data_IF_502515993043
#
_entry.id   IF_502515993043
#
_cell.length_a   1.000
_cell.length_b   1.000
_cell.length_c   1.000
_cell.angle_alpha   90.00
_cell.angle_beta   90.00
_cell.angle_gamma   90.00
#
_symmetry.space_group_name_H-M   'P 1'
#
loop_
_entity.id
_entity.type
_entity.pdbx_description
1 polymer ?
#
# COMPACT_ATOMS: atom_id res chain seq x y z
N UNK A 1 -31.43 9.88 19.45
CA UNK A 1 -30.82 11.24 19.20
C UNK A 1 -30.70 10.94 17.51
N UNK A 2 -31.55 11.04 16.14
CA UNK A 2 -31.86 10.44 15.05
C UNK A 2 -30.69 11.31 14.44
N UNK A 3 -28.86 11.05 14.61
CA UNK A 3 -27.71 11.86 14.03
C UNK A 3 -28.20 12.30 12.19
N UNK A 4 -27.74 13.18 12.14
CA UNK A 4 -27.88 13.46 10.92
C UNK A 4 -26.93 13.04 10.20
N UNK A 5 -26.95 12.27 8.94
CA UNK A 5 -25.12 11.61 8.64
C UNK A 5 -25.14 12.88 7.53
N UNK A 6 -23.42 13.41 7.16
CA UNK A 6 -23.25 14.60 6.31
C UNK A 6 -22.25 13.63 5.85
N UNK A 7 -21.83 14.07 4.56
CA UNK A 7 -21.05 13.94 3.54
C UNK A 7 -19.68 14.40 4.48
N UNK A 8 -18.67 13.48 3.65
CA UNK A 8 -17.09 13.67 4.65
C UNK A 8 -16.66 14.84 4.04
N UNK A 9 -16.44 15.57 2.83
CA UNK A 9 -16.08 16.56 2.15
C UNK A 9 -17.12 18.01 2.60
N UNK A 10 -18.13 17.59 3.70
CA UNK A 10 -18.47 18.41 4.44
C UNK A 10 -18.20 18.86 5.81
N UNK A 11 -16.74 18.27 6.40
CA UNK A 11 -16.63 17.95 7.90
C UNK A 11 -15.34 18.73 7.84
N UNK A 12 -15.05 19.16 8.47
CA UNK A 12 -13.82 20.02 8.55
C UNK A 12 -13.07 18.72 9.36
N UNK A 13 -11.79 18.25 8.79
CA UNK A 13 -10.73 17.19 9.51
C UNK A 13 -9.50 18.10 9.74
N UNK A 14 -8.82 18.15 10.84
CA UNK A 14 -7.78 18.47 11.72
C UNK A 14 -6.89 17.39 11.40
N UNK A 15 -5.69 18.18 11.20
CA UNK A 15 -4.19 17.42 10.49
C UNK A 15 -4.12 16.25 11.22
N UNK A 16 -4.46 16.12 12.43
CA UNK A 16 -4.54 14.84 12.94
C UNK A 16 -5.39 13.70 13.41
N UNK A 17 -6.20 14.29 11.72
CA UNK A 17 -7.66 13.09 11.94
C UNK A 17 -8.98 13.75 12.94
N UNK A 18 -9.96 13.41 12.62
CA UNK A 18 -11.21 13.43 12.95
C UNK A 18 -11.81 12.18 13.34
N UNK A 19 -12.41 11.65 14.30
CA UNK A 19 -12.68 10.99 14.71
C UNK A 19 -14.46 11.12 14.36
N UNK A 20 -14.71 10.14 13.59
CA UNK A 20 -16.35 9.88 12.94
C UNK A 20 -16.93 8.67 13.01
N UNK A 21 -18.68 8.60 13.04
CA UNK A 21 -18.70 7.65 12.98
C UNK A 21 -19.66 6.92 12.04
N UNK A 22 -19.49 6.28 11.32
CA UNK A 22 -19.81 5.89 10.41
C UNK A 22 -21.09 4.59 9.80
N UNK A 23 -21.83 4.96 9.53
CA UNK A 23 -23.60 4.10 9.13
C UNK A 23 -22.99 2.94 8.88
N UNK A 24 -23.43 2.14 9.98
CA UNK A 24 -23.49 0.42 10.30
C UNK A 24 -22.13 -0.55 10.23
N UNK A 25 -21.18 0.65 10.70
CA UNK A 25 -19.68 0.48 10.83
C UNK A 25 -19.09 0.65 12.26
N UNK A 26 -19.47 1.84 12.75
CA UNK A 26 -18.91 2.24 13.77
C UNK A 26 -17.69 3.25 14.36
N UNK A 27 -17.21 3.54 14.97
CA UNK A 27 -16.15 4.94 15.10
C UNK A 27 -15.08 4.68 14.52
N UNK A 28 -14.66 5.55 13.68
CA UNK A 28 -13.02 5.30 12.91
C UNK A 28 -12.35 6.45 12.92
N UNK A 29 -11.62 6.72 12.54
CA UNK A 29 -10.87 8.04 12.23
C UNK A 29 -10.19 8.33 10.66
N UNK A 30 -10.93 9.80 10.35
CA UNK A 30 -10.57 10.12 8.85
C UNK A 30 -9.61 10.97 9.19
N UNK A 31 -8.69 10.67 8.50
CA UNK A 31 -7.63 11.10 7.42
C UNK A 31 -7.83 12.56 6.28
N UNK A 32 -7.14 13.56 6.05
CA UNK A 32 -7.09 14.42 4.82
C UNK A 32 -6.35 14.13 4.44
N UNK A 33 -5.78 13.83 2.67
CA UNK A 33 -4.21 14.64 2.19
C UNK A 33 -4.87 14.88 1.06
N UNK A 34 -4.63 16.86 0.83
CA UNK A 34 -4.42 17.00 -0.36
C UNK A 34 -3.04 16.90 -1.43
N UNK A 35 -3.73 16.82 -3.07
CA UNK A 35 -2.56 15.86 -3.53
C UNK A 35 -2.10 17.47 -4.77
N UNK A 36 -0.95 17.39 -5.18
CA UNK A 36 -0.67 18.15 -6.15
C UNK A 36 -1.90 19.23 -7.37
N UNK A 37 -3.04 18.42 -7.14
CA UNK A 37 -3.95 19.14 -8.58
C UNK A 37 -5.09 19.45 -7.44
N UNK A 38 -4.78 20.26 -6.27
CA UNK A 38 -5.97 20.55 -5.48
C UNK A 38 -7.18 19.00 -5.25
N UNK A 39 -7.17 18.12 -5.43
CA UNK A 39 -7.75 17.09 -5.42
C UNK A 39 -7.72 16.27 -3.61
N UNK A 40 -8.36 16.34 -3.42
CA UNK A 40 -8.27 15.85 -1.78
C UNK A 40 -8.82 14.50 -1.57
N UNK A 41 -8.04 13.81 -0.86
CA UNK A 41 -8.57 12.22 -0.49
C UNK A 41 -8.34 12.03 1.01
N UNK A 42 -9.85 11.32 1.48
CA UNK A 42 -10.04 11.16 2.65
C UNK A 42 -9.72 9.46 2.57
N UNK A 43 -8.72 9.82 3.87
CA UNK A 43 -8.62 7.88 4.32
C UNK A 43 -9.14 7.79 5.62
N UNK A 44 -9.81 6.59 5.73
CA UNK A 44 -10.22 6.15 7.01
C UNK A 44 -9.40 4.80 7.72
N UNK A 45 -8.99 4.75 9.12
CA UNK A 45 -8.33 4.45 9.66
C UNK A 45 -9.38 3.81 10.92
N UNK A 46 -8.93 2.40 10.60
CA UNK A 46 -9.92 1.84 12.29
C UNK A 46 -8.77 0.52 12.39
N UNK A 47 -8.94 0.27 14.14
CA UNK A 47 -8.27 -0.25 14.44
C UNK A 47 -9.19 -1.45 15.44
N UNK A 48 -9.35 -3.04 14.76
CA UNK A 48 -10.76 -3.36 15.29
C UNK A 48 -10.28 -4.40 16.75
N UNK A 49 -9.34 -4.37 17.08
CA UNK A 49 -8.76 -4.61 18.36
C UNK A 49 -8.94 -3.07 19.42
N UNK A 50 -8.76 -1.93 19.61
CA UNK A 50 -8.96 -1.11 20.19
C UNK A 50 -10.42 -0.18 20.08
N UNK A 51 -11.03 0.14 21.19
CA UNK A 51 -11.94 0.61 21.06
C UNK A 51 -11.53 1.78 20.95
N UNK A 52 -10.68 2.78 21.46
CA UNK A 52 -10.85 4.16 21.22
C UNK A 52 -9.65 4.07 19.99
N UNK A 53 -10.22 4.55 18.89
CA UNK A 53 -9.78 5.46 18.18
C UNK A 53 -8.90 6.75 18.02
N UNK A 54 -8.95 7.32 19.31
CA UNK A 54 -7.93 8.64 19.63
C UNK A 54 -6.43 7.60 19.48
N UNK A 55 -6.21 6.46 19.88
CA UNK A 55 -5.09 6.18 19.81
C UNK A 55 -4.36 5.99 18.43
N UNK A 56 -5.24 6.37 17.37
CA UNK A 56 -4.71 6.38 15.91
C UNK A 56 -4.19 7.71 15.81
N UNK A 57 -2.75 8.00 15.56
CA UNK A 57 -1.62 9.10 15.25
C UNK A 57 -2.05 9.36 13.75
N UNK A 58 -1.41 10.62 13.77
CA UNK A 58 -0.77 10.98 11.99
C UNK A 58 0.47 10.15 11.80
N UNK A 59 1.07 9.76 12.77
CA UNK A 59 2.41 8.71 12.07
C UNK A 59 2.08 7.32 11.52
N UNK A 60 0.70 6.84 12.16
CA UNK A 60 -0.10 5.57 11.52
C UNK A 60 -0.28 5.93 10.74
N UNK A 61 -0.92 7.30 9.91
CA UNK A 61 -1.35 7.91 8.74
C UNK A 61 -0.52 7.74 8.07
N UNK A 62 0.51 8.33 8.20
CA UNK A 62 1.68 8.69 6.98
C UNK A 62 2.70 7.28 7.01
N UNK A 63 2.67 6.47 8.28
CA UNK A 63 3.22 5.01 7.46
C UNK A 63 3.13 3.71 6.73
N UNK A 64 1.41 4.38 6.66
CA UNK A 64 0.57 2.74 6.09
C UNK A 64 0.34 3.20 4.69
N UNK A 65 -0.14 4.60 4.25
CA UNK A 65 0.06 4.54 2.60
C UNK A 65 1.63 4.00 2.08
N UNK A 66 2.84 4.42 2.98
CA UNK A 66 4.02 4.21 2.96
C UNK A 66 4.13 2.62 2.21
N UNK A 67 3.46 1.92 3.12
CA UNK A 67 3.89 0.34 3.44
C UNK A 67 2.77 -0.05 2.27
N UNK A 68 1.99 0.52 1.70
CA UNK A 68 0.91 0.20 0.88
C UNK A 68 1.75 0.42 -0.27
N UNK A 69 2.40 1.50 -0.83
CA UNK A 69 3.17 1.56 -2.29
C UNK A 69 4.63 0.64 -2.07
N UNK A 70 4.80 0.70 -0.85
CA UNK A 70 5.78 -0.80 -0.99
C UNK A 70 5.07 -1.88 -1.60
N UNK A 71 3.88 -2.43 -1.86
CA UNK A 71 3.80 -3.82 -2.01
C UNK A 71 2.98 -3.32 -3.12
N UNK A 72 2.55 -2.44 -3.53
CA UNK A 72 2.17 -2.17 -5.11
C UNK A 72 3.85 -1.88 -6.04
N UNK A 73 4.35 -1.47 -5.91
CA UNK A 73 5.87 -1.57 -5.89
C UNK A 73 6.95 -3.11 -6.62
N UNK A 74 6.11 -4.21 -5.26
CA UNK A 74 6.71 -5.27 -5.45
C UNK A 74 5.90 -6.19 -6.03
N UNK A 75 4.67 -5.77 -6.82
CA UNK A 75 3.95 -6.53 -7.54
C UNK A 75 4.08 -6.20 -8.79
N UNK A 76 4.22 -5.31 -9.02
CA UNK A 76 5.19 -4.36 -10.15
C UNK A 76 6.18 -4.95 -10.99
N UNK A 77 7.12 -5.23 -9.97
CA UNK A 77 8.90 -5.57 -9.81
C UNK A 77 8.84 -7.09 -10.28
N UNK A 78 8.14 -7.83 -9.90
CA UNK A 78 8.01 -9.01 -9.95
C UNK A 78 6.73 -9.87 -11.64
N UNK A 79 6.28 -8.94 -11.51
CA UNK A 79 5.40 -9.15 -13.15
C UNK A 79 6.51 -8.62 -14.05
N UNK A 80 7.00 -7.33 -14.27
CA UNK A 80 7.82 -6.81 -15.11
C UNK A 80 9.26 -7.53 -15.27
N UNK A 81 10.06 -7.43 -14.04
CA UNK A 81 10.98 -8.07 -14.17
C UNK A 81 11.21 -9.49 -13.80
N UNK A 82 10.48 -9.91 -13.17
CA UNK A 82 10.77 -11.40 -12.73
C UNK A 82 9.95 -12.39 -13.13
N UNK A 83 9.26 -11.60 -14.49
CA UNK A 83 8.51 -12.62 -15.02
C UNK A 83 7.05 -13.26 -14.64
N UNK A 84 6.75 -13.43 -13.47
CA UNK A 84 6.14 -13.85 -12.58
C UNK A 84 4.79 -14.56 -13.24
N UNK A 85 4.57 -13.39 -14.61
CA UNK A 85 2.94 -14.27 -15.45
C UNK A 85 3.73 -14.87 -16.53
N UNK A 86 5.52 -14.82 -17.19
CA UNK A 86 5.60 -15.08 -18.21
C UNK A 86 5.49 -16.87 -18.56
N UNK A 87 5.02 -17.39 -17.79
CA UNK A 87 5.11 -19.42 -17.47
C UNK A 87 4.74 -19.69 -18.75
N UNK A 88 4.99 -20.46 -19.82
CA UNK A 88 4.62 -20.96 -20.54
C UNK A 88 4.25 -22.39 -19.99
N UNK A 89 4.49 -23.67 -19.56
CA UNK A 89 4.34 -24.70 -18.75
C UNK A 89 2.99 -24.68 -18.12
N UNK A 90 2.53 -26.32 -17.97
CA UNK A 90 0.69 -26.24 -18.02
C UNK A 90 0.85 -27.29 -16.67
N UNK A 91 2.04 -28.01 -16.25
CA UNK A 91 1.75 -28.89 -14.94
C UNK A 91 2.13 -27.86 -13.77
N UNK A 92 0.71 -28.27 -12.77
CA UNK A 92 1.68 -27.54 -11.60
C UNK A 92 2.52 -27.34 -10.64
N UNK A 93 3.44 -28.89 -10.59
CA UNK A 93 5.32 -28.64 -10.47
C UNK A 93 5.46 -27.68 -11.07
N UNK A 94 5.30 -27.17 -12.41
CA UNK A 94 5.84 -26.79 -13.15
C UNK A 94 6.28 -24.98 -12.54
N UNK A 95 4.75 -24.93 -12.77
CA UNK A 95 4.15 -23.95 -12.50
C UNK A 95 4.86 -23.13 -11.21
N UNK A 96 4.36 -23.79 -10.06
CA UNK A 96 5.34 -23.46 -8.64
C UNK A 96 6.64 -23.58 -9.20
N UNK A 97 7.15 -24.26 -9.59
CA UNK A 97 8.87 -24.09 -9.71
C UNK A 97 9.04 -22.49 -10.40
N UNK A 98 8.44 -22.11 -11.00
CA UNK A 98 8.49 -20.88 -12.21
C UNK A 98 8.09 -19.51 -11.04
N UNK A 99 7.47 -19.54 -10.17
CA UNK A 99 6.64 -18.65 -8.96
C UNK A 99 7.96 -18.82 -8.24
N UNK A 100 8.88 -19.96 -7.94
CA UNK A 100 9.86 -19.81 -6.86
C UNK A 100 10.70 -19.40 -7.46
N UNK A 101 11.48 -19.35 -8.70
CA UNK A 101 12.11 -18.63 -9.44
C UNK A 101 12.24 -17.21 -9.54
N UNK A 102 10.93 -17.08 -9.77
CA UNK A 102 10.55 -15.70 -9.93
C UNK A 102 10.87 -14.66 -8.76
N UNK A 103 10.17 -15.23 -7.73
CA UNK A 103 9.92 -14.69 -6.14
C UNK A 103 11.40 -14.56 -5.40
N UNK A 104 12.53 -15.57 -5.72
CA UNK A 104 13.94 -15.50 -5.50
C UNK A 104 14.78 -14.17 -6.35
N UNK A 105 14.26 -14.64 -7.53
CA UNK A 105 15.41 -13.30 -8.33
C UNK A 105 14.58 -11.76 -7.94
N UNK A 106 13.17 -11.66 -7.27
CA UNK A 106 13.03 -10.60 -6.74
C UNK A 106 13.99 -10.50 -5.51
N UNK A 107 13.90 -11.25 -4.70
CA UNK A 107 14.62 -11.13 -3.30
C UNK A 107 16.21 -10.94 -4.01
N UNK A 108 17.03 -11.44 -4.62
CA UNK A 108 18.31 -11.16 -4.95
C UNK A 108 17.76 -9.78 -5.56
N UNK A 109 17.28 -9.15 -6.23
CA UNK A 109 17.44 -7.90 -6.65
C UNK A 109 17.22 -6.96 -5.63
N UNK A 110 16.52 -7.37 -4.75
CA UNK A 110 16.05 -6.58 -2.80
C UNK A 110 17.60 -6.35 -2.28
N UNK A 111 18.58 -7.72 -2.39
CA UNK A 111 19.48 -7.65 -1.58
C UNK A 111 20.52 -7.35 -2.20
N UNK A 112 20.39 -6.38 -3.86
CA UNK A 112 21.85 -6.12 -4.44
C UNK A 112 21.48 -4.56 -4.15
N UNK A 113 20.38 -4.23 -4.14
CA UNK A 113 19.36 -2.52 -3.21
C UNK A 113 19.84 -2.25 -2.11
N UNK A 114 19.84 -3.63 -1.28
CA UNK A 114 19.85 -3.20 0.19
C UNK A 114 21.81 -3.15 -0.01
N UNK A 115 22.49 -3.45 -0.66
CA UNK A 115 23.73 -3.87 -0.56
C UNK A 115 24.27 -2.77 -1.94
N UNK A 116 23.43 -1.71 -1.62
CA UNK A 116 23.93 -0.44 -2.99
C UNK A 116 24.48 -0.80 -3.74
N UNK A 117 24.15 -2.16 -4.12
CA UNK A 117 24.84 -2.43 -5.61
C UNK A 117 24.30 -1.38 -6.83
N UNK A 118 22.86 -1.99 -6.65
CA UNK A 118 21.42 -1.04 -7.63
C UNK A 118 20.81 0.18 -6.90
N UNK A 119 20.56 1.39 -7.33
CA UNK A 119 20.11 2.21 -7.20
C UNK A 119 18.24 1.93 -7.35
N UNK A 120 17.85 0.93 -8.05
CA UNK A 120 16.13 0.46 -7.79
C UNK A 120 16.11 -0.87 -8.77
N UNK A 121 15.53 -1.58 -8.56
CA UNK A 121 15.47 -2.59 -9.46
C UNK A 121 15.71 -2.51 -11.04
N UNK A 122 14.40 -1.61 -10.86
CA UNK A 122 14.77 -1.65 -12.98
C UNK A 122 16.14 -1.30 -13.84
N UNK A 123 16.96 -0.62 -12.72
CA UNK A 123 18.71 -0.31 -13.24
C UNK A 123 19.81 -1.53 -14.38
N UNK A 124 18.80 -2.53 -13.30
CA UNK A 124 19.41 -3.69 -14.19
C UNK A 124 18.77 -4.18 -15.55
N UNK A 125 17.53 -3.85 -15.73
CA UNK A 125 17.45 -3.94 -17.17
C UNK A 125 17.70 -3.35 -18.12
N UNK A 126 17.95 -1.52 -17.89
CA UNK A 126 18.58 -0.95 -18.45
C UNK A 126 19.95 -0.76 -19.01
N UNK A 127 20.52 -1.94 -17.98
CA UNK A 127 22.39 -1.90 -18.05
C UNK A 127 22.43 -3.24 -18.92
N UNK A 128 21.01 -4.08 -19.09
CA UNK A 128 21.21 -5.10 -20.41
C UNK A 128 20.44 -5.02 -21.78
N UNK A 129 20.40 -3.79 -21.65
CA UNK A 129 19.55 -3.62 -23.45
C UNK A 129 20.74 -2.38 -24.00
#
# INVERSE_FOLDING_TARGET
MSGKYTAVKNIEISPEGQVVHLKNFGQVKVFQKKLKNDTERYYIMFLPEIKETEVINKSNFITTPSIHWGIECYHRAIKQLCGIKRFMVRSSPAIFTHFFFSILAFVQLELMRAEALINNWYEIQRNLS
#
